data_IF_295126044344
#
_entry.id   IF_295126044344
#
_cell.length_a   1.000
_cell.length_b   1.000
_cell.length_c   1.000
_cell.angle_alpha   90.00
_cell.angle_beta   90.00
_cell.angle_gamma   90.00
#
_symmetry.space_group_name_H-M   'P 1'
#
loop_
_entity.id
_entity.type
_entity.pdbx_description
1 polymer ?
#
# COMPACT_ATOMS: atom_id res chain seq x y z
N UNK A 1 41.86 4.70 -42.68
CA UNK A 1 42.10 4.55 -41.60
C UNK A 1 40.88 5.16 -40.77
N UNK A 2 40.43 6.59 -41.64
CA UNK A 2 39.74 7.15 -41.15
C UNK A 2 38.02 6.88 -41.06
N UNK A 3 37.65 6.37 -41.86
CA UNK A 3 36.27 5.62 -42.18
C UNK A 3 35.62 4.31 -41.59
N UNK A 4 37.46 3.66 -40.62
CA UNK A 4 36.78 2.79 -39.50
C UNK A 4 36.88 3.31 -38.36
N UNK A 5 37.31 4.75 -37.94
CA UNK A 5 37.21 5.66 -37.17
C UNK A 5 35.91 5.80 -36.81
N UNK A 6 35.59 6.74 -38.16
CA UNK A 6 34.36 7.12 -37.92
C UNK A 6 33.08 6.41 -37.67
N UNK A 7 32.92 5.03 -38.26
CA UNK A 7 32.33 3.88 -38.28
C UNK A 7 32.25 3.70 -36.41
N UNK A 8 32.89 3.23 -36.10
CA UNK A 8 33.26 3.26 -34.43
C UNK A 8 32.93 4.33 -33.64
N UNK A 9 32.97 5.49 -33.79
CA UNK A 9 32.24 6.46 -33.41
C UNK A 9 30.83 6.61 -33.23
N UNK A 10 30.27 6.18 -34.86
CA UNK A 10 29.15 5.92 -34.80
C UNK A 10 28.40 4.92 -33.91
N UNK A 11 29.08 3.52 -34.02
CA UNK A 11 28.47 2.78 -33.17
C UNK A 11 28.60 3.09 -32.10
N UNK A 12 29.54 3.84 -31.20
CA UNK A 12 29.54 4.04 -29.37
C UNK A 12 27.98 5.37 -29.49
N UNK A 13 28.22 5.99 -30.64
CA UNK A 13 27.18 6.87 -30.56
C UNK A 13 26.10 6.33 -30.24
N UNK A 14 25.44 4.91 -31.10
CA UNK A 14 24.24 4.58 -31.18
C UNK A 14 24.47 3.48 -29.82
N UNK A 15 25.64 3.29 -29.36
CA UNK A 15 25.54 2.31 -28.39
C UNK A 15 25.00 3.36 -27.03
N UNK A 16 25.67 4.45 -26.97
CA UNK A 16 25.57 5.18 -25.90
C UNK A 16 23.85 5.93 -25.94
N UNK A 17 23.57 6.10 -26.75
CA UNK A 17 21.87 6.43 -27.32
C UNK A 17 21.04 5.59 -27.02
N UNK A 18 21.26 4.28 -27.28
CA UNK A 18 20.44 3.45 -27.12
C UNK A 18 20.60 2.65 -25.86
N UNK A 19 21.71 2.97 -25.08
CA UNK A 19 21.47 2.84 -23.26
C UNK A 19 20.65 3.96 -22.89
N UNK A 20 21.07 5.08 -23.12
CA UNK A 20 20.30 6.21 -22.58
C UNK A 20 18.93 6.19 -22.47
N UNK A 21 18.63 5.83 -24.28
CA UNK A 21 16.59 5.19 -24.42
C UNK A 21 16.35 4.62 -23.37
N UNK A 22 17.46 3.24 -23.39
CA UNK A 22 16.48 1.71 -22.59
C UNK A 22 16.61 2.43 -21.23
N UNK A 23 17.92 3.38 -20.60
CA UNK A 23 17.31 3.49 -19.05
C UNK A 23 16.68 4.79 -18.86
N UNK A 24 16.48 5.33 -19.89
CA UNK A 24 15.41 6.34 -19.79
C UNK A 24 14.17 5.86 -20.27
N UNK A 25 13.75 5.13 -21.05
CA UNK A 25 12.56 4.50 -20.81
C UNK A 25 11.62 3.68 -20.44
N UNK A 26 12.48 2.85 -19.09
CA UNK A 26 11.98 2.52 -18.02
C UNK A 26 11.48 3.68 -17.58
N UNK A 27 11.94 4.57 -16.79
CA UNK A 27 11.95 5.69 -16.17
C UNK A 27 10.57 6.28 -16.51
N UNK A 28 10.49 6.65 -17.75
CA UNK A 28 9.34 7.30 -18.34
C UNK A 28 8.36 6.45 -18.37
N UNK A 29 7.64 5.23 -18.82
CA UNK A 29 7.14 4.41 -18.39
C UNK A 29 6.62 3.95 -17.07
N UNK A 30 7.49 4.19 -16.13
CA UNK A 30 7.14 4.00 -14.63
C UNK A 30 6.54 5.52 -14.27
N UNK A 31 7.05 6.86 -14.49
CA UNK A 31 6.29 7.59 -14.20
C UNK A 31 4.87 8.06 -14.99
N UNK A 32 4.36 7.89 -16.41
CA UNK A 32 3.78 7.66 -17.08
C UNK A 32 2.47 6.69 -16.11
N UNK A 33 2.98 5.62 -15.41
CA UNK A 33 2.18 4.83 -14.93
C UNK A 33 1.52 4.99 -13.69
N UNK A 34 2.62 5.37 -12.79
CA UNK A 34 2.27 6.11 -11.81
C UNK A 34 1.32 6.94 -11.78
N UNK A 35 1.68 8.24 -12.40
CA UNK A 35 0.38 10.01 -12.95
C UNK A 35 -0.95 8.68 -13.20
N UNK A 36 -0.70 7.92 -14.30
CA UNK A 36 -2.21 7.42 -14.94
C UNK A 36 -3.05 6.68 -13.29
N UNK A 37 -2.39 5.75 -12.77
CA UNK A 37 -2.57 4.96 -11.57
C UNK A 37 -3.16 6.01 -10.53
N UNK A 38 -2.58 6.88 -10.13
CA UNK A 38 -2.67 7.91 -9.07
C UNK A 38 -4.03 8.65 -9.35
N UNK A 39 -3.79 9.68 -10.87
CA UNK A 39 -5.03 10.10 -11.24
C UNK A 39 -6.20 9.48 -11.58
N UNK A 40 -6.32 8.05 -11.78
CA UNK A 40 -7.57 7.33 -11.80
C UNK A 40 -8.43 7.17 -10.26
N UNK A 41 -7.12 6.12 -9.47
CA UNK A 41 -8.00 6.33 -8.66
C UNK A 41 -8.09 7.55 -7.57
N UNK A 42 -7.42 8.60 -7.68
CA UNK A 42 -8.04 10.03 -6.95
C UNK A 42 -9.45 10.46 -7.35
N UNK A 43 -9.32 10.75 -9.04
CA UNK A 43 -10.57 10.82 -9.18
C UNK A 43 -11.60 10.18 -9.27
N UNK A 44 -11.47 8.45 -9.78
CA UNK A 44 -13.02 8.18 -9.17
C UNK A 44 -13.28 7.11 -8.14
N UNK A 45 -12.15 7.21 -7.44
CA UNK A 45 -12.54 6.54 -5.98
C UNK A 45 -12.30 7.78 -4.71
N UNK A 46 -11.84 8.66 -5.30
CA UNK A 46 -11.52 9.85 -4.06
C UNK A 46 -12.80 11.23 -4.47
N UNK A 47 -12.97 11.15 -5.61
CA UNK A 47 -13.44 12.26 -6.28
C UNK A 47 -12.45 13.60 -6.63
N UNK A 48 -11.47 13.57 -6.68
CA UNK A 48 -10.51 14.86 -6.54
C UNK A 48 -10.11 15.15 -7.94
N UNK A 49 -10.21 16.10 -8.27
CA UNK A 49 -9.68 16.78 -9.87
C UNK A 49 -8.54 16.28 -10.61
N UNK A 50 -8.30 15.67 -11.64
CA UNK A 50 -7.10 15.26 -12.43
C UNK A 50 -6.22 16.10 -12.22
N UNK A 51 -6.36 17.27 -11.81
CA UNK A 51 -5.23 18.33 -12.03
C UNK A 51 -4.48 18.79 -10.76
N UNK A 52 -5.67 18.67 -9.75
CA UNK A 52 -4.86 18.22 -8.07
C UNK A 52 -4.01 17.25 -7.54
N UNK A 53 -4.85 15.37 -8.20
CA UNK A 53 -3.91 14.39 -8.83
C UNK A 53 -2.94 14.32 -9.47
N UNK A 54 -2.86 15.23 -10.32
CA UNK A 54 -1.43 15.53 -11.34
C UNK A 54 -0.01 16.16 -10.62
N UNK A 55 -0.38 17.13 -9.69
CA UNK A 55 0.07 18.19 -8.85
C UNK A 55 0.49 16.64 -7.89
N UNK A 56 -0.31 16.69 -6.88
CA UNK A 56 -0.15 15.58 -5.81
C UNK A 56 0.98 14.67 -5.99
N UNK A 57 0.55 13.37 -7.27
CA UNK A 57 1.47 12.33 -7.56
C UNK A 57 3.16 12.91 -8.12
N UNK A 58 2.99 14.31 -8.24
CA UNK A 58 4.52 14.56 -9.38
C UNK A 58 4.98 15.35 -8.32
N UNK A 59 4.54 15.45 -6.76
CA UNK A 59 5.34 16.35 -5.77
C UNK A 59 6.63 15.62 -5.53
N UNK A 60 7.89 16.17 -5.74
CA UNK A 60 9.21 15.63 -5.72
C UNK A 60 9.96 15.16 -6.90
N UNK A 61 8.96 15.16 -8.22
CA UNK A 61 9.13 14.31 -9.45
C UNK A 61 9.99 15.78 -10.05
N UNK A 62 10.88 15.10 -10.89
CA UNK A 62 12.51 15.79 -11.40
C UNK A 62 11.11 16.94 -12.64
N UNK A 63 11.45 17.80 -12.89
CA UNK A 63 11.16 18.63 -13.93
C UNK A 63 11.03 17.91 -15.17
N UNK A 64 11.34 16.91 -15.45
CA UNK A 64 11.33 15.96 -17.07
C UNK A 64 9.86 15.53 -16.80
N UNK A 65 9.40 14.83 -15.82
CA UNK A 65 8.26 14.12 -14.88
C UNK A 65 6.63 14.98 -15.38
N UNK A 66 7.52 16.43 -14.52
CA UNK A 66 6.06 17.31 -14.77
C UNK A 66 5.58 17.62 -16.00
N UNK A 67 6.30 17.09 -17.10
CA UNK A 67 5.57 17.41 -18.21
C UNK A 67 4.81 16.22 -18.79
N UNK A 68 4.26 15.79 -18.10
CA UNK A 68 3.52 14.25 -17.86
C UNK A 68 2.33 14.51 -18.88
N UNK A 69 1.76 14.27 -19.74
CA UNK A 69 -0.24 14.93 -20.31
C UNK A 69 -0.84 13.33 -19.46
N UNK A 70 -2.09 14.05 -19.34
CA UNK A 70 -3.29 13.04 -19.12
C UNK A 70 -4.33 13.20 -20.02
N UNK A 71 -5.39 11.87 -20.29
CA UNK A 71 -6.53 12.11 -20.63
C UNK A 71 -7.51 12.00 -20.06
N UNK A 72 -8.68 12.00 -19.48
CA UNK A 72 -9.66 11.24 -18.79
C UNK A 72 -11.04 11.13 -20.00
N UNK A 73 -11.41 9.62 -19.62
CA UNK A 73 -12.42 9.18 -20.57
C UNK A 73 -13.44 8.60 -19.56
N UNK A 74 -14.38 9.64 -19.10
CA UNK A 74 -15.52 8.94 -18.18
C UNK A 74 -16.40 8.04 -18.80
N UNK A 75 -16.71 7.48 -19.73
CA UNK A 75 -17.31 6.83 -20.38
C UNK A 75 -16.83 5.00 -19.87
N UNK A 76 -15.41 5.18 -21.07
CA UNK A 76 -14.43 3.95 -20.57
C UNK A 76 -13.67 4.29 -18.93
N UNK A 77 -13.93 4.87 -18.17
CA UNK A 77 -13.64 5.03 -16.98
C UNK A 77 -12.17 4.65 -16.75
N UNK A 78 -11.55 5.75 -17.65
CA UNK A 78 -9.90 5.22 -17.37
C UNK A 78 -9.08 6.96 -17.86
N UNK A 79 -7.79 6.63 -17.48
CA UNK A 79 -7.03 7.76 -17.80
C UNK A 79 -5.96 7.41 -18.48
N UNK A 80 -5.15 7.79 -19.58
CA UNK A 80 -4.08 7.59 -20.32
C UNK A 80 -2.89 8.94 -20.06
N UNK A 81 -2.00 8.37 -19.63
CA UNK A 81 -0.88 9.09 -19.59
C UNK A 81 -0.28 9.03 -20.20
N UNK A 82 1.16 9.99 -20.90
CA UNK A 82 1.90 10.35 -21.84
C UNK A 82 2.99 10.89 -21.38
N UNK A 83 4.18 10.74 -21.29
CA UNK A 83 5.78 11.69 -21.38
C UNK A 83 5.89 11.90 -22.65
N UNK A 84 5.57 13.66 -23.03
CA UNK A 84 6.21 14.18 -24.33
C UNK A 84 5.20 13.91 -25.52
N UNK A 85 4.38 13.09 -25.09
CA UNK A 85 3.88 11.88 -26.28
C UNK A 85 3.86 10.32 -26.39
N UNK A 86 5.07 10.27 -25.70
CA UNK A 86 5.54 9.12 -25.66
C UNK A 86 5.46 8.04 -24.35
N UNK A 87 5.86 7.16 -24.43
CA UNK A 87 6.10 5.97 -23.82
C UNK A 87 3.94 6.06 -22.76
N UNK A 88 2.84 5.78 -23.56
CA UNK A 88 1.68 5.45 -23.39
C UNK A 88 1.68 4.60 -21.95
N UNK A 89 0.93 5.21 -21.20
CA UNK A 89 0.22 4.23 -19.92
C UNK A 89 -0.86 4.65 -19.23
N UNK A 90 -2.06 3.72 -19.42
CA UNK A 90 -3.21 3.48 -19.15
C UNK A 90 -3.94 2.60 -18.14
N UNK A 91 -4.66 3.37 -16.95
CA UNK A 91 -5.37 2.78 -15.90
C UNK A 91 -6.80 2.98 -16.07
N UNK A 92 -7.43 1.66 -15.53
CA UNK A 92 -9.06 1.18 -15.84
C UNK A 92 -9.62 1.58 -14.26
N UNK A 93 -10.61 2.23 -13.97
CA UNK A 93 -11.34 1.95 -13.23
C UNK A 93 -12.47 1.23 -13.37
N UNK A 94 -12.41 0.04 -12.13
CA UNK A 94 -13.79 -1.02 -11.98
C UNK A 94 -14.39 -0.64 -10.69
N UNK A 95 -15.76 -0.83 -10.63
CA UNK A 95 -16.09 -0.24 -8.99
C UNK A 95 -16.52 -1.43 -8.38
N UNK A 96 -15.67 -1.27 -7.43
CA UNK A 96 -15.67 -2.40 -5.86
C UNK A 96 -14.38 -2.69 -6.28
N UNK A 97 -13.28 -2.98 -7.18
CA UNK A 97 -11.87 -3.00 -7.26
C UNK A 97 -10.98 -2.13 -7.50
N UNK A 98 -11.37 -0.88 -8.22
CA UNK A 98 -10.47 0.20 -8.07
C UNK A 98 -9.99 0.28 -9.59
N UNK A 99 -9.06 1.03 -9.26
CA UNK A 99 -8.00 1.47 -10.73
C UNK A 99 -7.22 0.27 -10.80
N UNK A 100 -6.78 -0.11 -12.08
CA UNK A 100 -5.80 -1.08 -12.25
C UNK A 100 -4.97 -0.75 -13.64
N UNK A 101 -3.76 -0.36 -12.91
CA UNK A 101 -2.82 -0.43 -14.49
C UNK A 101 -2.44 -1.30 -15.11
N UNK A 102 -2.73 -1.24 -16.60
CA UNK A 102 -2.45 -1.88 -17.60
C UNK A 102 -1.14 -1.85 -18.39
N UNK A 103 -1.31 -3.45 -18.84
CA UNK A 103 0.14 -3.48 -19.50
C UNK A 103 0.22 -2.37 -21.22
N UNK A 104 1.56 -2.43 -21.48
CA UNK A 104 1.90 -1.94 -22.99
C UNK A 104 0.96 -2.17 -24.16
N UNK A 105 0.13 -1.26 -24.47
CA UNK A 105 -0.88 -1.96 -25.60
C UNK A 105 -2.35 -2.41 -25.04
N UNK A 106 -2.89 -3.04 -24.26
CA UNK A 106 -3.86 -3.57 -23.67
C UNK A 106 -4.84 -2.45 -23.68
N UNK A 107 -6.22 -2.78 -23.84
CA UNK A 107 -7.17 -1.41 -24.17
C UNK A 107 -8.41 -2.15 -22.58
N UNK A 108 -8.19 -3.19 -22.23
CA UNK A 108 -9.30 -3.40 -21.20
C UNK A 108 -8.28 -4.00 -20.21
N UNK A 109 -8.74 -4.20 -18.31
CA UNK A 109 -8.67 -4.90 -17.66
C UNK A 109 -9.40 -5.99 -17.52
N UNK A 110 -8.84 -7.47 -18.21
CA UNK A 110 -9.81 -8.66 -18.04
C UNK A 110 -10.00 -8.97 -16.36
N UNK A 111 -10.83 -8.62 -15.08
CA UNK A 111 -11.11 -8.73 -14.28
C UNK A 111 -12.14 -9.54 -14.07
N UNK A 112 -12.27 -10.73 -14.08
CA UNK A 112 -13.77 -11.96 -13.60
C UNK A 112 -14.60 -11.51 -12.38
N UNK A 113 -14.16 -10.47 -11.69
CA UNK A 113 -15.20 -9.98 -10.58
C UNK A 113 -16.20 -9.38 -11.04
N UNK A 114 -17.20 -9.98 -10.41
CA UNK A 114 -18.63 -9.52 -11.08
C UNK A 114 -19.30 -8.45 -10.00
N UNK A 115 -19.99 -8.46 -9.06
CA UNK A 115 -20.36 -7.37 -7.89
C UNK A 115 -19.68 -8.12 -6.39
N UNK A 116 -18.63 -7.51 -6.47
CA UNK A 116 -18.66 -7.17 -4.53
C UNK A 116 -20.06 -6.95 -3.68
N UNK A 117 -20.10 -7.54 -2.53
CA UNK A 117 -21.38 -7.18 -1.12
C UNK A 117 -21.02 -5.78 -1.07
N UNK A 118 -22.15 -5.01 -1.36
CA UNK A 118 -22.46 -4.12 -1.06
C UNK A 118 -22.87 -3.55 0.68
N UNK A 119 -21.70 -2.92 1.03
CA UNK A 119 -21.32 -2.85 2.56
C UNK A 119 -22.25 -1.41 2.92
N UNK A 120 -23.43 -0.90 2.14
CA UNK A 120 -24.01 0.58 2.32
C UNK A 120 -24.76 -0.53 3.61
N UNK A 121 -25.20 0.41 4.46
CA UNK A 121 -25.81 0.32 5.61
C UNK A 121 -27.33 1.10 5.94
N UNK A 122 -28.46 0.73 5.97
CA UNK A 122 -29.26 1.82 5.78
C UNK A 122 -29.44 2.31 7.03
N UNK A 123 -29.98 3.82 7.72
CA UNK A 123 -30.12 4.35 8.53
C UNK A 123 -28.88 5.09 8.87
N UNK A 124 -29.24 5.92 9.99
CA UNK A 124 -28.26 6.83 10.87
C UNK A 124 -27.65 6.22 11.84
N UNK A 125 -26.51 5.34 11.51
CA UNK A 125 -26.14 5.05 12.35
C UNK A 125 -24.91 5.93 13.01
N UNK A 126 -24.54 5.99 13.73
CA UNK A 126 -23.16 7.03 14.80
C UNK A 126 -22.29 6.05 14.34
N UNK A 127 -21.09 6.25 14.21
CA UNK A 127 -19.59 5.69 15.15
C UNK A 127 -19.68 4.74 15.95
N UNK A 128 -19.29 3.59 16.07
CA UNK A 128 -18.25 3.23 15.00
C UNK A 128 -19.31 2.08 13.87
N UNK A 129 -20.40 2.09 14.03
CA UNK A 129 -21.19 1.69 13.22
C UNK A 129 -21.77 2.13 11.62
N UNK A 130 -21.51 3.63 11.60
CA UNK A 130 -22.05 4.33 10.66
C UNK A 130 -21.54 5.27 10.50
N UNK A 131 -21.97 6.34 10.10
CA UNK A 131 -21.41 7.68 9.31
C UNK A 131 -21.58 8.60 10.41
N UNK A 132 -22.64 8.49 10.82
CA UNK A 132 -23.44 9.67 11.99
C UNK A 132 -22.47 9.78 12.84
N UNK A 133 -23.04 11.26 13.55
CA UNK A 133 -21.58 12.03 14.67
C UNK A 133 -21.35 11.09 15.34
N UNK A 134 -20.38 11.22 15.97
CA UNK A 134 -19.17 10.51 16.98
C UNK A 134 -19.94 11.55 18.24
N UNK A 135 -19.15 11.45 19.58
CA UNK A 135 -19.22 12.45 20.69
C UNK A 135 -18.00 13.83 20.39
N UNK A 136 -17.70 14.18 19.22
CA UNK A 136 -17.04 15.64 18.39
C UNK A 136 -17.70 16.19 19.35
N UNK A 137 -16.87 17.18 19.51
CA UNK A 137 -16.79 18.78 20.66
C UNK A 137 -15.95 19.18 19.69
N UNK A 138 -15.97 20.92 20.14
CA UNK A 138 -15.20 22.09 19.65
C UNK A 138 -14.09 22.00 20.89
N UNK A 139 -13.88 21.13 21.89
CA UNK A 139 -13.02 21.07 22.49
C UNK A 139 -11.30 21.10 22.21
N UNK A 140 -11.03 20.22 20.61
CA UNK A 140 -9.83 20.12 20.32
C UNK A 140 -9.56 21.14 19.08
N UNK A 141 -10.61 21.68 18.53
CA UNK A 141 -10.56 22.45 17.45
C UNK A 141 -9.21 23.43 17.45
N UNK A 142 -8.82 24.08 18.11
CA UNK A 142 -7.78 24.72 17.96
C UNK A 142 -6.12 24.03 17.85
N UNK A 143 -6.21 22.61 18.20
CA UNK A 143 -5.36 22.13 18.02
C UNK A 143 -5.34 21.27 16.67
N UNK A 144 -6.56 20.95 15.99
CA UNK A 144 -6.99 20.36 14.93
C UNK A 144 -6.68 21.67 13.53
N UNK A 145 -7.16 22.64 13.85
CA UNK A 145 -6.44 24.19 12.91
C UNK A 145 -4.99 23.79 13.08
N UNK A 146 -4.37 23.61 14.12
CA UNK A 146 -2.74 23.78 14.01
C UNK A 146 -2.21 22.69 12.92
N UNK A 147 -2.67 21.41 12.85
CA UNK A 147 -1.97 20.56 12.52
C UNK A 147 -2.58 21.04 10.65
N UNK A 148 -3.37 21.50 10.26
CA UNK A 148 -3.85 21.79 9.02
C UNK A 148 -3.14 23.53 8.30
N UNK A 149 -2.60 24.06 9.27
CA UNK A 149 -2.04 24.81 8.69
C UNK A 149 -0.47 24.64 8.39
N UNK A 150 -0.27 25.71 6.95
CA UNK A 150 0.63 25.32 6.04
C UNK A 150 1.98 26.39 6.92
N UNK A 151 2.55 25.87 7.91
CA UNK A 151 3.57 26.88 8.10
C UNK A 151 4.78 27.23 7.40
N UNK A 152 5.09 25.93 6.73
CA UNK A 152 6.20 25.87 6.03
C UNK A 152 5.81 25.89 4.28
N UNK A 153 5.69 26.93 3.53
CA UNK A 153 5.15 26.75 2.17
C UNK A 153 5.85 25.74 1.03
N UNK A 154 7.72 25.37 1.68
CA UNK A 154 8.28 24.61 0.61
C UNK A 154 8.31 22.91 1.39
N UNK A 155 7.86 23.01 2.75
CA UNK A 155 7.15 21.63 2.98
C UNK A 155 5.80 21.64 3.48
N UNK A 156 5.14 21.61 2.27
CA UNK A 156 3.15 21.38 2.80
C UNK A 156 3.17 20.05 3.56
N UNK A 157 2.57 20.08 4.49
CA UNK A 157 1.88 19.03 5.02
C UNK A 157 0.97 18.17 5.01
N UNK A 158 0.31 19.01 3.36
CA UNK A 158 -1.22 18.96 2.80
C UNK A 158 -1.81 17.88 3.39
N UNK A 159 -2.25 18.01 4.89
CA UNK A 159 -2.98 17.45 6.04
C UNK A 159 -4.74 17.00 4.96
N UNK A 160 -4.87 15.69 4.45
CA UNK A 160 -6.59 15.70 4.15
C UNK A 160 -7.29 15.92 4.86
N UNK A 161 -6.98 14.75 6.20
CA UNK A 161 -7.76 14.44 6.92
C UNK A 161 -7.08 14.20 8.48
N UNK A 162 -7.90 14.54 9.48
CA UNK A 162 -7.48 13.81 10.98
C UNK A 162 -8.67 13.21 11.88
N UNK A 163 -8.50 12.37 12.29
CA UNK A 163 -9.64 11.51 13.09
C UNK A 163 -8.72 10.88 14.52
N UNK A 164 -9.47 11.37 15.69
CA UNK A 164 -9.39 10.55 16.60
C UNK A 164 -10.28 10.31 17.59
N UNK A 165 -9.99 8.81 18.04
CA UNK A 165 -10.67 7.83 18.42
C UNK A 165 -10.58 7.78 20.27
N UNK A 166 -11.31 8.04 21.29
CA UNK A 166 -10.66 7.69 22.42
C UNK A 166 -11.46 6.83 23.39
N UNK A 167 -10.92 5.59 23.60
CA UNK A 167 -11.85 4.90 24.69
C UNK A 167 -13.28 4.08 23.36
N UNK A 168 -13.15 3.95 22.19
CA UNK A 168 -13.75 3.51 21.38
C UNK A 168 -14.65 5.01 20.54
N UNK A 169 -14.56 6.32 21.18
CA UNK A 169 -15.45 7.14 21.13
C UNK A 169 -14.61 7.86 19.84
N UNK A 170 -15.45 8.49 19.02
CA UNK A 170 -14.93 9.63 18.23
C UNK A 170 -15.18 10.96 18.94
N UNK A 171 -13.75 11.73 19.03
CA UNK A 171 -14.26 12.90 19.98
C UNK A 171 -13.45 13.62 19.29
N UNK A 172 -12.76 13.35 18.11
CA UNK A 172 -12.31 14.75 17.21
C UNK A 172 -12.29 14.15 15.76
N UNK A 173 -12.72 15.24 14.57
CA UNK A 173 -12.47 15.17 13.10
C UNK A 173 -12.06 16.47 12.47
N UNK A 174 -11.24 16.01 11.57
CA UNK A 174 -11.48 17.32 10.67
C UNK A 174 -10.71 17.17 9.30
N UNK A 175 -11.72 18.07 8.30
CA UNK A 175 -10.98 17.35 6.82
C UNK A 175 -10.74 18.57 6.18
N UNK A 176 -10.13 18.65 5.09
CA UNK A 176 -8.90 19.65 4.49
C UNK A 176 -10.98 19.97 3.11
N UNK A 177 -10.53 20.95 2.71
CA UNK A 177 -11.23 21.35 1.56
C UNK A 177 -11.31 20.41 0.30
N UNK A 178 -13.15 20.25 0.06
CA UNK A 178 -13.41 18.41 -0.81
C UNK A 178 -12.75 17.39 -0.31
N UNK A 179 -12.76 17.28 0.79
CA UNK A 179 -12.30 16.01 1.33
C UNK A 179 -13.90 15.62 2.60
N UNK A 180 -14.48 14.29 2.44
CA UNK A 180 -15.64 14.27 3.38
C UNK A 180 -15.40 13.21 4.05
N UNK A 181 -15.93 12.84 5.49
CA UNK A 181 -16.09 11.46 6.13
C UNK A 181 -15.88 10.17 5.34
N UNK A 182 -16.19 10.28 4.33
CA UNK A 182 -16.87 8.85 3.31
C UNK A 182 -15.63 8.91 2.32
N UNK A 183 -14.90 10.63 2.00
CA UNK A 183 -13.64 10.08 1.01
C UNK A 183 -12.93 9.39 0.85
N UNK A 184 -12.59 8.13 0.38
CA UNK A 184 -11.25 7.39 0.50
C UNK A 184 -10.22 7.90 0.59
N UNK A 185 -9.28 7.92 1.09
CA UNK A 185 -7.57 8.36 0.80
C UNK A 185 -6.94 6.69 0.78
N UNK A 186 -5.74 7.22 -0.33
CA UNK A 186 -4.41 6.49 -0.03
C UNK A 186 -4.04 6.15 1.30
N UNK A 187 -3.97 4.80 1.50
CA UNK A 187 -2.83 4.28 2.75
C UNK A 187 -1.54 4.16 2.70
N UNK A 188 -1.04 4.35 1.41
CA UNK A 188 0.10 3.51 1.35
C UNK A 188 0.93 2.00 2.01
N UNK A 189 1.48 2.47 2.47
CA UNK A 189 2.43 1.40 3.00
C UNK A 189 1.76 1.10 4.46
N UNK A 190 0.78 1.68 5.07
CA UNK A 190 -0.56 1.32 5.81
C UNK A 190 -1.18 0.12 5.62
N UNK A 191 -1.14 -0.20 4.36
CA UNK A 191 -2.15 -1.49 3.96
C UNK A 191 -1.14 -3.00 3.78
N UNK A 192 -0.07 -2.88 4.54
CA UNK A 192 1.08 -3.58 5.18
C UNK A 192 0.40 -4.02 6.23
N UNK A 193 0.07 -3.38 6.76
CA UNK A 193 -0.84 -3.97 8.38
C UNK A 193 -2.07 -4.41 8.44
N UNK A 194 -2.80 -4.22 7.12
CA UNK A 194 -3.93 -4.86 6.80
C UNK A 194 -4.07 -5.78 6.14
N UNK A 195 -2.69 -6.10 5.61
CA UNK A 195 -2.38 -7.67 4.89
C UNK A 195 -1.83 -8.66 5.95
N UNK A 196 -1.71 -8.22 7.01
CA UNK A 196 -1.12 -8.69 8.22
C UNK A 196 -2.46 -9.00 9.23
N UNK A 197 -3.39 -8.56 8.96
CA UNK A 197 -4.45 -8.60 9.90
C UNK A 197 -5.37 -9.78 8.70
N UNK A 198 -5.65 -9.43 8.07
CA UNK A 198 -6.28 -10.72 6.74
C UNK A 198 -5.13 -12.06 6.91
N UNK A 199 -4.30 -12.02 7.11
CA UNK A 199 -2.95 -13.41 7.40
C UNK A 199 -3.98 -14.22 8.79
N UNK A 200 -3.90 -12.87 9.76
CA UNK A 200 -4.59 -13.38 10.95
C UNK A 200 -6.02 -14.18 10.65
N UNK A 201 -6.93 -13.53 10.22
CA UNK A 201 -8.42 -13.95 9.85
C UNK A 201 -8.03 -15.63 9.24
N UNK A 202 -6.91 -15.50 8.43
CA UNK A 202 -6.62 -17.32 7.66
C UNK A 202 -5.73 -17.55 8.44
N UNK A 203 -5.27 -17.38 9.28
CA UNK A 203 -4.37 -18.63 10.98
C UNK A 203 -5.70 -18.37 11.99
N UNK A 204 -6.38 -17.54 11.96
CA UNK A 204 -7.73 -18.52 12.88
C UNK A 204 -8.54 -19.03 12.47
N UNK A 205 -8.74 -19.01 10.99
CA UNK A 205 -9.38 -20.12 10.00
C UNK A 205 -8.41 -21.73 10.21
N UNK A 206 -7.09 -21.51 10.53
CA UNK A 206 -6.51 -22.92 10.47
C UNK A 206 -5.63 -23.08 8.97
N UNK A 207 -6.11 -22.41 7.76
CA UNK A 207 -5.73 -22.30 6.37
C UNK A 207 -4.45 -21.54 6.68
N UNK A 208 -3.51 -20.92 7.37
CA UNK A 208 -2.07 -20.71 7.47
C UNK A 208 -1.13 -20.90 8.63
N UNK A 209 -0.33 -20.80 8.78
CA UNK A 209 0.78 -20.77 10.22
C UNK A 209 1.59 -19.97 9.38
N UNK A 210 1.98 -19.19 10.41
CA UNK A 210 3.22 -18.43 10.65
C UNK A 210 4.23 -19.09 10.22
N UNK A 211 4.87 -20.32 11.38
CA UNK A 211 5.68 -20.99 11.20
C UNK A 211 5.95 -21.76 9.80
N UNK A 212 4.76 -22.16 9.25
CA UNK A 212 5.05 -22.84 8.22
C UNK A 212 5.92 -22.43 6.81
N UNK A 213 6.24 -22.97 6.07
CA UNK A 213 6.92 -22.63 4.41
C UNK A 213 5.68 -21.50 4.00
N UNK A 214 6.19 -20.63 3.41
CA UNK A 214 5.38 -19.74 2.61
C UNK A 214 5.17 -20.07 1.44
N UNK A 215 3.51 -20.52 1.27
CA UNK A 215 3.14 -21.22 0.31
C UNK A 215 3.19 -20.18 -0.88
N UNK A 216 4.57 -20.70 -1.97
CA UNK A 216 5.12 -20.02 -2.74
C UNK A 216 5.85 -20.74 -3.78
N UNK A 217 4.71 -21.07 -5.08
CA UNK A 217 4.77 -22.28 -6.15
C UNK A 217 6.27 -21.99 -6.22
N UNK A 218 6.76 -20.99 -7.21
CA UNK A 218 8.04 -20.29 -7.62
C UNK A 218 9.31 -21.03 -6.89
N UNK A 219 9.29 -21.46 -5.48
CA UNK A 219 10.15 -21.47 -4.52
C UNK A 219 10.11 -23.15 -4.33
N UNK A 220 8.92 -23.73 -5.05
CA UNK A 220 8.79 -25.21 -5.03
C UNK A 220 9.01 -26.01 -5.97
N UNK A 221 9.33 -24.97 -7.06
CA UNK A 221 9.45 -26.14 -8.76
C UNK A 221 11.20 -26.82 -8.28
N UNK A 222 12.22 -26.24 -8.24
CA UNK A 222 13.08 -26.56 -8.38
C UNK A 222 13.95 -27.38 -6.82
N UNK A 223 14.24 -28.78 -7.03
CA UNK A 223 14.50 -29.19 -6.14
C UNK A 223 15.85 -28.27 -5.49
N UNK A 224 15.69 -27.96 -4.19
CA UNK A 224 17.20 -27.65 -3.32
C UNK A 224 16.96 -25.76 -3.51
N UNK A 225 15.84 -25.32 -4.23
CA UNK A 225 15.88 -24.00 -3.84
C UNK A 225 15.76 -23.12 -2.26
N UNK A 226 16.45 -22.84 -2.07
CA UNK A 226 16.51 -22.47 -0.39
C UNK A 226 15.72 -21.25 -0.26
N UNK A 227 14.99 -20.32 -0.97
CA UNK A 227 13.41 -20.25 -0.71
C UNK A 227 12.64 -21.06 -0.06
N UNK A 228 12.46 -21.94 -0.76
CA UNK A 228 11.64 -22.60 -0.15
C UNK A 228 11.61 -23.28 1.46
N UNK A 229 12.26 -22.44 1.90
CA UNK A 229 12.30 -22.73 3.46
C UNK A 229 12.04 -21.47 3.87
N UNK A 230 11.82 -20.31 3.35
CA UNK A 230 11.23 -19.21 4.13
C UNK A 230 9.98 -19.00 4.52
N UNK A 231 9.72 -18.77 5.61
CA UNK A 231 8.50 -19.04 6.23
C UNK A 231 7.54 -17.80 6.03
N UNK A 232 6.13 -17.91 6.61
CA UNK A 232 5.24 -16.74 6.21
C UNK A 232 4.75 -15.78 7.56
N UNK A 233 6.04 -16.24 8.73
CA UNK A 233 6.71 -15.14 9.52
C UNK A 233 7.76 -14.44 9.38
N UNK A 234 8.93 -15.28 8.58
CA UNK A 234 9.72 -14.24 7.49
C UNK A 234 9.61 -13.31 6.92
N UNK A 235 8.44 -13.50 5.89
CA UNK A 235 7.57 -12.37 5.79
C UNK A 235 7.26 -11.91 5.97
N UNK A 236 6.21 -12.07 7.04
CA UNK A 236 5.54 -10.82 7.87
C UNK A 236 6.70 -10.14 8.68
N UNK A 237 7.81 -10.14 8.96
CA UNK A 237 8.92 -9.61 10.14
C UNK A 237 9.50 -9.03 8.95
N UNK A 238 9.55 -8.92 7.42
CA UNK A 238 10.32 -8.30 6.81
C UNK A 238 12.08 -8.86 6.97
N UNK A 239 12.22 -10.14 6.77
CA UNK A 239 13.55 -10.67 7.03
C UNK A 239 13.89 -12.18 6.67
N UNK A 240 12.92 -12.41 5.42
CA UNK A 240 13.11 -13.23 4.45
C UNK A 240 14.51 -13.71 3.74
N UNK A 241 15.24 -12.17 4.03
CA UNK A 241 16.93 -12.62 2.81
C UNK A 241 16.75 -12.54 1.66
N UNK A 242 15.55 -11.76 1.06
CA UNK A 242 15.08 -11.51 -0.68
C UNK A 242 15.98 -10.34 -0.68
N UNK A 243 16.99 -10.34 -1.95
CA UNK A 243 17.11 -8.63 -2.30
C UNK A 243 16.16 -8.47 -2.92
N UNK A 244 16.04 -7.14 -2.53
CA UNK A 244 14.83 -5.66 -3.28
C UNK A 244 15.11 -4.25 -2.82
N UNK A 245 15.07 -3.61 -3.90
CA UNK A 245 15.42 -2.75 -3.59
C UNK A 245 14.42 -1.74 -3.70
N UNK A 246 13.86 -1.49 -2.44
CA UNK A 246 12.94 -0.10 -1.31
C UNK A 246 13.11 1.17 -1.92
N UNK A 247 14.18 1.56 -2.71
CA UNK A 247 14.48 3.13 -2.64
C UNK A 247 13.72 3.67 -3.31
N UNK A 248 12.64 3.58 -3.76
CA UNK A 248 11.67 3.90 -4.83
C UNK A 248 12.64 4.88 -6.15
N UNK A 249 13.50 5.24 -6.17
CA UNK A 249 14.39 5.64 -7.25
C UNK A 249 14.10 4.91 -8.60
N UNK A 250 14.68 5.48 -9.89
CA UNK A 250 13.60 5.26 -10.93
C UNK A 250 14.06 4.00 -11.60
N UNK A 251 14.94 3.45 -11.63
CA UNK A 251 15.63 2.22 -11.44
C UNK A 251 15.36 1.12 -10.48
N UNK A 252 14.68 0.95 -9.34
CA UNK A 252 14.59 0.12 -8.53
C UNK A 252 13.65 -0.34 -8.49
N UNK A 253 13.42 -1.87 -7.86
CA UNK A 253 12.71 -3.06 -8.02
C UNK A 253 11.40 -2.64 -7.43
N UNK A 254 11.22 -1.75 -6.38
CA UNK A 254 9.63 -1.06 -6.40
C UNK A 254 9.11 -0.18 -7.36
N UNK A 255 10.26 0.34 -7.70
CA UNK A 255 9.25 1.04 -8.89
C UNK A 255 8.65 0.13 -10.28
N UNK A 256 9.62 -0.41 -10.65
CA UNK A 256 9.56 -1.90 -11.54
C UNK A 256 8.16 -2.81 -11.26
N UNK A 257 8.32 -3.30 -10.26
CA UNK A 257 7.35 -3.99 -9.85
C UNK A 257 6.23 -3.25 -9.85
N UNK A 258 5.41 -2.40 -9.49
CA UNK A 258 4.30 -1.32 -8.86
C UNK A 258 4.22 -0.59 -10.35
N UNK A 259 4.78 -0.27 -11.21
CA UNK A 259 4.24 0.37 -12.35
C UNK A 259 4.74 -0.01 -14.32
N UNK A 260 5.43 -1.46 -13.44
CA UNK A 260 5.63 -1.91 -15.23
C UNK A 260 5.05 -3.37 -15.26
N UNK A 261 5.37 -4.39 -13.89
CA UNK A 261 5.49 -5.58 -14.12
C UNK A 261 3.73 -6.53 -13.86
N UNK A 262 2.84 -6.62 -14.57
CA UNK A 262 1.96 -7.27 -14.30
C UNK A 262 1.36 -8.37 -13.24
N UNK A 263 2.56 -9.05 -12.76
CA UNK A 263 2.22 -9.92 -11.57
C UNK A 263 3.28 -9.22 -10.43
N UNK A 264 3.00 -8.46 -9.70
CA UNK A 264 3.74 -7.79 -8.74
C UNK A 264 4.22 -9.32 -7.54
N UNK A 265 3.57 -10.04 -7.16
CA UNK A 265 3.73 -10.94 -6.43
C UNK A 265 4.78 -11.63 -6.79
N UNK A 266 4.95 -12.40 -8.11
CA UNK A 266 5.52 -12.92 -9.20
C UNK A 266 6.80 -12.70 -9.16
N UNK A 267 7.23 -11.06 -9.37
CA UNK A 267 8.47 -10.27 -9.85
C UNK A 267 8.77 -10.27 -8.37
N UNK A 268 8.72 -10.10 -7.20
CA UNK A 268 9.18 -10.39 -6.17
C UNK A 268 9.40 -11.56 -5.40
N UNK A 269 8.48 -12.51 -5.82
CA UNK A 269 9.14 -13.69 -5.70
C UNK A 269 10.07 -14.32 -6.24
N UNK A 270 10.32 -13.56 -7.56
CA UNK A 270 11.82 -14.18 -8.33
C UNK A 270 13.33 -13.34 -7.58
N UNK A 271 13.06 -12.76 -6.79
CA UNK A 271 14.36 -11.94 -6.61
C UNK A 271 15.14 -12.99 -5.56
N UNK A 272 16.58 -12.88 -6.06
CA UNK A 272 17.70 -14.18 -5.40
C UNK A 272 17.51 -13.86 -3.87
N UNK A 273 17.86 -14.75 -3.50
CA UNK A 273 18.23 -14.03 -1.75
C UNK A 273 19.60 -13.23 -1.71
N UNK A 274 20.13 -12.42 -1.07
CA UNK A 274 20.96 -11.92 -0.61
C UNK A 274 21.70 -12.76 1.02
N UNK A 275 20.99 -12.84 1.34
CA UNK A 275 21.49 -13.73 2.70
C UNK A 275 20.47 -14.91 2.99
N UNK A 276 20.75 -15.55 3.86
CA UNK A 276 19.83 -16.22 4.79
C UNK A 276 18.70 -15.53 5.35
N UNK A 277 17.76 -16.39 5.32
CA UNK A 277 16.09 -15.90 6.59
C UNK A 277 16.73 -15.43 7.41
N UNK A 278 16.04 -14.44 8.60
CA UNK A 278 16.71 -13.72 9.85
C UNK A 278 17.66 -13.83 10.37
N UNK A 279 18.56 -13.42 9.00
CA UNK A 279 20.00 -12.27 9.14
C UNK A 279 20.30 -10.98 8.44
N UNK A 280 19.05 -10.37 8.02
CA UNK A 280 19.08 -9.15 7.47
C UNK A 280 17.61 -9.12 8.03
N UNK A 281 17.13 -7.72 8.35
CA UNK A 281 16.28 -7.01 8.33
C UNK A 281 16.11 -6.05 6.82
N UNK A 282 15.32 -6.01 6.41
CA UNK A 282 14.69 -5.14 4.85
C UNK A 282 13.62 -5.14 4.77
N UNK A 283 13.00 -3.70 4.76
CA UNK A 283 11.73 -3.47 4.54
C UNK A 283 11.32 -3.40 2.75
N UNK A 284 10.30 -3.94 3.14
CA UNK A 284 10.09 -4.45 1.47
C UNK A 284 8.45 -4.34 1.27
N UNK A 285 8.27 -3.67 -0.21
CA UNK A 285 6.97 -3.60 -0.65
C UNK A 285 6.63 -4.98 -1.24
N UNK A 286 7.88 -5.83 -2.37
CA UNK A 286 7.83 -7.16 -2.65
C UNK A 286 7.60 -7.87 -1.72
N UNK A 287 8.06 -7.78 -0.58
CA UNK A 287 7.67 -9.12 0.74
C UNK A 287 6.06 -9.24 1.02
N UNK A 288 5.27 -8.01 0.77
CA UNK A 288 3.97 -8.18 1.42
C UNK A 288 3.06 -8.41 0.14
N UNK A 289 4.10 -7.89 -1.08
CA UNK A 289 2.93 -8.50 -2.29
C UNK A 289 3.13 -10.00 -2.48
N UNK A 290 3.82 -10.81 -2.19
CA UNK A 290 4.18 -11.93 -1.78
C UNK A 290 2.90 -12.89 -0.70
N UNK A 291 2.92 -11.80 -0.04
CA UNK A 291 1.82 -12.58 1.17
C UNK A 291 0.51 -11.82 0.51
N UNK A 292 0.01 -11.17 -0.18
CA UNK A 292 -1.01 -11.24 -0.88
C UNK A 292 -1.28 -11.98 -1.69
N UNK A 293 -0.23 -12.52 -2.61
CA UNK A 293 -0.36 -13.71 -3.80
C UNK A 293 -0.75 -15.15 -2.71
N UNK A 294 -0.01 -15.04 -1.62
CA UNK A 294 -0.46 -16.04 -0.36
C UNK A 294 -1.67 -16.22 -0.36
N UNK A 295 -2.24 -14.81 0.29
CA UNK A 295 -3.36 -14.99 0.74
C UNK A 295 -4.75 -15.10 -0.77
N UNK A 296 -4.20 -14.76 -1.40
CA UNK A 296 -4.88 -15.30 -3.20
C UNK A 296 -4.99 -16.63 -2.91
N UNK A 297 -3.73 -17.03 -2.65
CA UNK A 297 -3.88 -18.79 -2.94
C UNK A 297 -4.96 -19.91 -1.73
N UNK A 298 -4.95 -19.18 -0.33
CA UNK A 298 -5.09 -19.34 0.84
C UNK A 298 -6.84 -19.08 0.65
N UNK A 299 -7.23 -18.47 -0.63
CA UNK A 299 -8.79 -18.00 -0.37
C UNK A 299 -9.64 -18.16 -1.48
N UNK A 300 -10.54 -19.93 -1.76
CA UNK A 300 -11.11 -20.30 -2.63
C UNK A 300 -10.12 -20.15 -4.23
N UNK A 301 -11.02 -20.56 -5.19
CA UNK A 301 -10.22 -21.08 -6.53
C UNK A 301 -10.49 -19.52 -7.50
N UNK A 302 -10.71 -18.57 -7.01
CA UNK A 302 -11.47 -17.45 -8.03
C UNK A 302 -10.88 -15.81 -7.44
N UNK A 303 -10.66 -15.40 -8.45
CA UNK A 303 -10.62 -13.90 -7.98
C UNK A 303 -11.78 -13.15 -7.28
N UNK A 304 -13.27 -13.77 -7.73
CA UNK A 304 -14.36 -13.31 -7.20
C UNK A 304 -13.90 -13.68 -5.88
N UNK A 305 -13.59 -15.12 -4.95
CA UNK A 305 -13.53 -15.25 -3.66
C UNK A 305 -12.41 -14.50 -2.76
N UNK A 306 -10.93 -14.20 -3.40
CA UNK A 306 -10.34 -13.18 -3.02
C UNK A 306 -10.86 -12.01 -2.86
N UNK A 307 -11.58 -11.17 -3.66
CA UNK A 307 -12.15 -9.67 -3.58
C UNK A 307 -13.08 -9.79 -2.26
N UNK A 308 -14.00 -10.88 -2.53
CA UNK A 308 -14.92 -11.01 -1.43
C UNK A 308 -14.33 -11.46 -0.06
N UNK A 309 -13.41 -12.16 0.41
CA UNK A 309 -12.82 -12.07 1.52
C UNK A 309 -12.62 -11.19 2.12
N UNK A 310 -12.51 -10.10 1.60
CA UNK A 310 -11.46 -9.06 2.13
C UNK A 310 -12.82 -7.70 2.54
N UNK A 311 -14.11 -7.89 1.76
CA UNK A 311 -15.12 -7.52 1.96
C UNK A 311 -16.19 -8.21 3.18
N UNK A 312 -16.06 -9.43 3.24
CA UNK A 312 -16.86 -9.94 4.05
C UNK A 312 -16.37 -10.21 5.50
N UNK A 313 -15.11 -10.53 5.51
CA UNK A 313 -14.51 -11.08 7.00
C UNK A 313 -13.72 -10.28 7.31
N UNK A 314 -13.07 -8.67 7.13
CA UNK A 314 -12.93 -7.92 7.50
C UNK A 314 -13.43 -6.89 7.37
N UNK A 315 -13.99 -5.98 6.37
CA UNK A 315 -14.58 -4.95 5.93
C UNK A 315 -15.80 -4.63 6.82
N UNK A 316 -16.72 -5.61 5.98
CA UNK A 316 -18.13 -5.97 6.73
C UNK A 316 -18.27 -5.85 8.52
N UNK A 317 -17.37 -6.92 9.08
CA UNK A 317 -17.44 -6.81 10.32
C UNK A 317 -17.24 -5.75 11.30
N UNK A 318 -15.91 -5.07 10.50
CA UNK A 318 -16.00 -3.82 11.61
C UNK A 318 -16.59 -2.53 10.64
N UNK A 319 -17.78 -2.37 10.23
CA UNK A 319 -18.41 -1.35 9.60
C UNK A 319 -17.61 -0.71 8.82
N UNK A 320 -16.61 -1.26 7.71
CA UNK A 320 -15.56 -0.13 6.66
C UNK A 320 -16.29 -0.29 5.77
N UNK A 321 -16.69 0.81 4.83
CA UNK A 321 -17.40 0.98 3.95
C UNK A 321 -17.09 1.29 2.54
N UNK A 322 -15.80 2.48 2.81
CA UNK A 322 -14.62 3.02 1.47
C UNK A 322 -14.16 2.25 1.36
N UNK A 323 -13.58 1.24 1.76
CA UNK A 323 -12.48 0.77 1.46
C UNK A 323 -12.50 -0.33 0.20
N UNK A 324 -11.57 0.11 -0.54
CA UNK A 324 -10.71 -0.35 -1.67
C UNK A 324 -8.93 -0.83 -1.83
N UNK A 325 -9.26 -2.16 -1.70
CA UNK A 325 -7.85 -2.91 -1.87
C UNK A 325 -7.82 -3.07 -3.65
N UNK A 326 -6.49 -2.28 -4.25
CA UNK A 326 -6.63 -2.14 -5.43
C UNK A 326 -5.27 -3.48 -6.47
N UNK A 327 -5.49 -3.64 -7.38
CA UNK A 327 -4.51 -5.05 -7.56
C UNK A 327 -3.72 -4.49 -8.67
N UNK A 328 -2.68 -5.52 -8.83
CA UNK A 328 -1.62 -5.20 -9.88
C UNK A 328 -2.57 -5.96 -11.53
N UNK A 329 -2.16 -6.04 -12.32
CA UNK A 329 -3.37 -6.52 -14.06
C UNK A 329 -3.30 -7.91 -13.39
N UNK A 330 -2.62 -8.77 -12.74
CA UNK A 330 -3.02 -10.09 -13.09
C UNK A 330 -4.33 -10.82 -12.11
N UNK A 331 -4.44 -9.71 -10.33
CA UNK A 331 -5.83 -9.36 -9.97
C UNK A 331 -5.48 -9.41 -8.39
N UNK A 332 -4.05 -9.91 -7.92
CA UNK A 332 -2.97 -9.82 -7.10
C UNK A 332 -3.14 -8.61 -6.16
N UNK A 333 -3.73 -7.86 -5.25
CA UNK A 333 -3.82 -6.86 -4.93
C UNK A 333 -2.68 -6.49 -4.55
N UNK A 334 -2.04 -5.03 -4.80
CA UNK A 334 -1.11 -4.52 -4.41
C UNK A 334 -1.46 -4.23 -2.89
N UNK A 335 -1.05 -5.44 -2.07
CA UNK A 335 -1.38 -5.20 0.03
C UNK A 335 -0.58 -4.54 0.18
N UNK A 336 1.07 -3.95 -0.48
CA UNK A 336 2.16 -2.98 0.02
C UNK A 336 1.39 -1.27 0.53
N UNK A 337 0.48 -1.31 -0.72
CA UNK A 337 0.47 0.32 -0.92
C UNK A 337 -1.19 0.31 -1.15
N UNK A 338 -2.23 0.01 -2.07
CA UNK A 338 -3.05 0.58 -2.57
C UNK A 338 -4.36 -0.04 -1.93
N UNK A 339 -3.99 0.50 -0.57
CA UNK A 339 -5.73 0.07 0.12
C UNK A 339 -5.92 1.98 0.11
N UNK A 340 -7.09 1.87 -0.85
CA UNK A 340 -8.11 3.59 -0.20
C UNK A 340 -8.71 3.14 0.98
N UNK A 341 -9.23 4.17 1.65
CA UNK A 341 -10.22 3.84 2.48
C UNK A 341 -10.28 5.63 3.30
N UNK A 342 -11.58 5.87 3.61
CA UNK A 342 -11.94 6.96 4.66
C UNK A 342 -10.92 7.01 5.89
N UNK A 343 -10.92 8.23 6.52
CA UNK A 343 -10.01 8.36 7.57
C UNK A 343 -10.66 7.66 8.64
N UNK A 344 -11.96 7.88 8.91
CA UNK A 344 -12.88 6.81 10.05
C UNK A 344 -12.58 5.62 9.87
N UNK A 345 -12.66 4.87 8.50
CA UNK A 345 -12.24 3.62 8.10
C UNK A 345 -11.05 2.92 8.40
N UNK A 346 -9.91 3.85 8.04
CA UNK A 346 -8.75 3.64 8.68
C UNK A 346 -8.67 3.77 10.16
N UNK A 347 -9.57 4.39 10.99
CA UNK A 347 -9.48 4.77 12.61
C UNK A 347 -10.60 3.26 13.04
N UNK A 348 -11.56 2.73 12.64
CA UNK A 348 -11.54 1.44 12.59
C UNK A 348 -10.64 0.43 12.71
N UNK A 349 -9.89 0.25 12.15
CA UNK A 349 -8.56 -0.92 11.53
C UNK A 349 -7.57 -0.53 13.14
N UNK A 350 -7.55 0.85 13.56
CA UNK A 350 -6.61 1.25 14.30
C UNK A 350 -7.38 0.55 16.00
N UNK A 351 -8.60 0.87 15.81
CA UNK A 351 -9.43 0.60 17.07
C UNK A 351 -9.57 -1.00 16.90
N UNK A 352 -9.38 -1.76 16.43
CA UNK A 352 -9.95 -3.62 15.86
C UNK A 352 -8.27 -3.84 16.81
N UNK A 353 -7.15 -3.28 16.34
CA UNK A 353 -5.29 -3.23 16.90
C UNK A 353 -5.91 -3.02 18.20
N UNK A 354 -6.22 -2.05 18.62
CA UNK A 354 -6.23 -1.68 20.45
C UNK A 354 -7.02 -2.53 21.15
N UNK A 355 -8.33 -3.16 20.45
CA UNK A 355 -8.72 -4.17 21.20
C UNK A 355 -8.77 -5.46 20.96
N UNK A 356 -7.14 -5.89 20.72
CA UNK A 356 -6.51 -7.21 20.49
C UNK A 356 -7.79 -8.22 19.39
N UNK A 357 -8.01 -7.41 18.05
CA UNK A 357 -8.82 -8.33 16.82
C UNK A 357 -10.18 -8.42 17.44
N UNK A 358 -10.46 -8.05 18.64
CA UNK A 358 -12.10 -8.13 18.93
C UNK A 358 -12.96 -7.06 18.53
N UNK A 359 -14.09 -7.15 17.60
CA UNK A 359 -14.83 -6.29 17.52
C UNK A 359 -16.50 -6.71 17.92
N UNK A 360 -17.21 -5.38 18.58
CA UNK A 360 -18.61 -5.96 19.07
C UNK A 360 -18.23 -7.62 19.79
N UNK A 361 -17.21 -7.34 20.80
CA UNK A 361 -17.39 -8.92 20.96
C UNK A 361 -17.08 -10.29 20.34
N UNK A 362 -17.28 -10.14 19.08
CA UNK A 362 -16.69 -10.91 17.84
C UNK A 362 -15.57 -11.25 18.18
N UNK A 363 -14.26 -12.18 17.90
CA UNK A 363 -13.10 -12.40 18.07
C UNK A 363 -12.95 -12.56 16.03
N UNK A 364 -12.49 -11.38 15.69
CA UNK A 364 -11.73 -11.82 14.26
C UNK A 364 -10.35 -11.86 13.94
N UNK A 365 -9.61 -12.24 14.64
CA UNK A 365 -7.97 -12.58 14.64
C UNK A 365 -8.00 -13.30 15.97
N UNK A 366 -6.91 -14.44 15.78
CA UNK A 366 -6.60 -15.33 16.83
C UNK A 366 -6.18 -14.61 18.38
N UNK A 367 -6.56 -14.96 19.35
CA UNK A 367 -5.94 -14.37 20.82
C UNK A 367 -4.17 -14.31 20.43
N UNK A 368 -4.00 -13.06 20.86
CA UNK A 368 -2.41 -12.71 20.96
C UNK A 368 -1.88 -12.26 19.77
N UNK A 369 -2.78 -11.78 18.52
CA UNK A 369 -2.59 -11.89 16.98
C UNK A 369 -1.74 -10.15 17.22
N UNK A 370 -2.59 -9.56 18.04
CA UNK A 370 -1.55 -8.16 18.05
C UNK A 370 -0.41 -7.88 18.62
N UNK A 371 -0.66 -9.05 19.69
CA UNK A 371 0.79 -8.87 20.75
C UNK A 371 2.12 -9.46 19.41
N UNK A 372 1.38 -10.21 18.96
CA UNK A 372 2.20 -11.24 17.57
C UNK A 372 2.96 -9.86 17.07
N UNK A 373 1.92 -9.70 16.65
CA UNK A 373 2.53 -8.16 14.82
C UNK A 373 3.32 -6.58 15.80
N UNK A 374 2.32 -6.68 17.07
CA UNK A 374 3.87 -5.80 17.63
C UNK A 374 4.90 -6.18 18.55
N UNK A 375 5.31 -7.81 18.47
CA UNK A 375 6.55 -7.81 19.10
C UNK A 375 7.66 -7.60 18.08
N UNK A 376 8.25 -6.93 18.94
CA UNK A 376 10.37 -6.55 18.05
C UNK A 376 10.36 -7.33 17.19
N UNK A 377 11.09 -7.30 15.46
CA UNK A 377 11.40 -8.01 15.28
C UNK A 377 12.73 -8.10 15.17
N UNK A 378 13.59 -9.78 15.67
CA UNK A 378 14.74 -9.60 16.23
C UNK A 378 16.06 -9.33 15.58
N UNK A 379 15.92 -9.31 14.27
CA UNK A 379 17.04 -8.52 13.29
C UNK A 379 16.79 -6.95 12.96
N UNK A 380 15.98 -6.22 13.42
CA UNK A 380 16.29 -5.00 13.73
C UNK A 380 17.34 -4.33 14.41
N UNK A 381 17.76 -3.42 13.97
CA UNK A 381 18.51 -2.84 15.01
C UNK A 381 17.97 -1.32 15.90
N UNK A 382 17.03 -1.34 16.08
CA UNK A 382 16.58 -0.39 16.74
C UNK A 382 15.10 -0.60 17.64
N UNK A 383 14.35 -1.96 17.38
CA UNK A 383 12.94 -2.45 17.83
C UNK A 383 11.77 -2.10 16.96
N UNK A 384 12.05 -1.28 16.27
CA UNK A 384 11.15 -0.15 15.41
C UNK A 384 10.08 -0.78 14.34
N UNK A 385 10.02 -1.84 14.19
CA UNK A 385 9.14 -3.25 13.43
C UNK A 385 9.17 -4.20 14.08
N UNK A 386 7.94 -4.63 13.90
CA UNK A 386 6.69 -5.98 14.33
C UNK A 386 6.96 -6.86 12.85
N UNK A 387 6.00 -7.48 12.77
CA UNK A 387 5.56 -8.07 12.12
C UNK A 387 4.32 -7.10 11.16
N UNK A 388 4.23 -6.93 10.63
CA UNK A 388 4.22 -5.43 9.13
C UNK A 388 3.28 -4.25 9.90
N UNK A 389 4.03 -4.58 10.90
CA UNK A 389 3.22 -3.12 12.27
C UNK A 389 5.08 -2.22 12.60
N UNK A 390 4.34 -0.73 12.51
CA UNK A 390 5.90 -0.25 12.84
C UNK A 390 5.65 0.14 14.48
N UNK A 391 6.66 0.42 15.72
CA UNK A 391 6.77 0.63 16.91
C UNK A 391 7.10 1.28 17.27
N UNK A 392 6.86 1.81 18.17
CA UNK A 392 7.43 3.62 18.95
C UNK A 392 8.62 2.50 20.25
N UNK A 393 8.95 1.60 19.97
CA UNK A 393 9.70 1.23 21.18
C UNK A 393 11.34 1.97 21.21
N UNK A 394 11.28 1.95 22.18
CA UNK A 394 13.04 2.29 22.50
C UNK A 394 14.29 1.81 22.53
N UNK A 395 14.71 2.68 21.26
CA UNK A 395 15.86 2.15 20.24
C UNK A 395 17.34 1.29 21.53
N UNK A 396 18.33 0.31 20.99
CA UNK A 396 19.09 -0.31 21.60
C UNK A 396 20.31 0.77 21.42
N UNK A 397 20.53 1.57 20.57
CA UNK A 397 21.30 2.65 20.20
C UNK A 397 20.73 4.14 21.50
N UNK A 398 21.34 4.11 22.30
CA UNK A 398 20.88 5.21 23.46
C UNK A 398 21.11 6.54 22.99
N UNK A 399 21.17 6.51 21.41
CA UNK A 399 22.00 7.67 20.54
C UNK A 399 20.76 8.32 19.49
N UNK A 400 20.01 7.29 19.69
CA UNK A 400 18.71 6.98 19.08
C UNK A 400 16.97 7.45 19.64
N UNK A 401 16.14 7.66 19.07
CA UNK A 401 14.95 8.11 19.29
C UNK A 401 14.21 7.87 18.60
N UNK A 402 13.15 7.08 19.33
CA UNK A 402 12.15 6.42 18.95
C UNK A 402 11.06 7.39 18.03
N UNK A 403 10.10 7.31 16.99
CA UNK A 403 9.62 8.58 15.90
C UNK A 403 8.73 9.93 16.93
N UNK A 404 7.91 9.36 18.20
CA UNK A 404 7.35 9.64 18.61
C UNK A 404 7.89 10.14 20.36
N UNK A 405 8.93 10.60 20.53
CA UNK A 405 9.26 10.36 21.79
C UNK A 405 8.45 11.16 22.91
N UNK A 406 7.26 11.68 22.81
CA UNK A 406 6.56 12.36 23.70
C UNK A 406 5.27 11.19 23.96
N UNK A 407 5.26 10.06 23.00
CA UNK A 407 3.90 9.10 23.62
C UNK A 407 4.50 7.76 24.19
N UNK A 408 3.89 6.95 25.12
CA UNK A 408 4.13 6.20 25.17
C UNK A 408 5.07 4.71 24.36
N UNK A 409 6.22 3.84 25.01
CA UNK A 409 6.57 2.75 24.44
C UNK A 409 5.90 2.19 23.47
N UNK A 410 5.16 1.39 24.26
CA UNK A 410 4.06 0.58 23.66
C UNK A 410 3.13 1.14 22.96
N UNK A 411 3.46 2.01 22.39
CA UNK A 411 2.27 2.95 21.07
C UNK A 411 2.96 2.09 19.53
N UNK A 412 2.04 1.93 18.97
CA UNK A 412 2.20 1.32 17.74
C UNK A 412 2.18 2.16 16.38
N UNK A 413 1.86 1.57 15.06
CA UNK A 413 1.17 2.68 14.25
C UNK A 413 1.29 1.66 12.81
N UNK A 414 0.23 2.22 12.15
CA UNK A 414 0.36 1.80 10.45
C UNK A 414 1.12 2.79 9.69
N UNK A 415 2.28 2.79 9.54
CA UNK A 415 2.90 3.85 8.67
C UNK A 415 2.93 4.04 6.82
N UNK A 416 2.46 4.65 6.30
CA UNK A 416 2.13 5.14 5.00
C UNK A 416 3.52 6.50 4.15
N UNK A 417 3.77 6.54 3.25
CA UNK A 417 4.57 7.82 2.44
C UNK A 417 3.59 8.87 2.32
N UNK A 418 4.18 9.91 2.37
CA UNK A 418 3.46 11.64 2.26
C UNK A 418 2.89 11.77 3.43
N UNK A 419 3.17 11.07 5.27
CA UNK A 419 2.79 11.25 6.19
C UNK A 419 1.36 10.21 6.94
N UNK A 420 0.86 9.40 5.78
CA UNK A 420 -0.48 8.77 6.19
C UNK A 420 0.35 7.75 7.94
N UNK A 421 -0.51 7.69 9.05
CA UNK A 421 -0.43 7.28 10.42
C UNK A 421 -1.84 6.78 10.59
N UNK A 422 -1.76 5.56 10.86
CA UNK A 422 -2.64 5.24 12.29
C UNK A 422 -2.29 4.74 13.45
N UNK A 423 -2.45 5.56 14.45
CA UNK A 423 -1.23 5.56 15.59
C UNK A 423 -2.44 4.99 16.68
N UNK A 424 -1.74 4.00 17.39
CA UNK A 424 -2.56 3.20 18.11
C UNK A 424 -1.77 3.45 19.71
N UNK A 425 -2.47 4.25 20.64
CA UNK A 425 -2.00 4.50 21.91
C UNK A 425 -2.85 3.27 22.85
N UNK A 426 -2.04 1.99 23.33
CA UNK A 426 -3.14 1.29 24.50
C UNK A 426 -3.52 2.20 25.96
#
# INVERSE_FOLDING_TARGET
MMKKIALAILALLLAGAAYFYFSFAGVARAGSGYSAKNICSGYFLSGFSPETMKTEALIGASETLANISYKLDEEQRSVTTRLYGLFERRAIYTPGIGCTLLSSGEKRAEMPVTALPDLSVSGDLNWPLGSGSGDVTNEYDDLLYAVFAEEDPARPRNTKAVVVVHQGRLIAEKYADGVTPETPLIGWSMAKSVTALMVGILVKDGVLSPEAPAAVPAWQTEPGDPRAEITLDQLLRMSSGLKFDETYSVATDVTQMLSNESDAAGFAASMPLEGPPDTIWSYSSGTTNIVSGIIRRSVGDTLQDYYAFSQERLFRPLSIRTAVLESDRDGTFIGSSYLYASARDWARLGQLMLQDGVWDGQALLPDGWIEYLITPTPTTTGNEYGAHVWLNRDPEDPTRQRLFPTLPDDAYYMGGYQGQVVLVIP
#
